data_IF_853655868851
#
_entry.id   IF_853655868851
#
_cell.length_a   1.000
_cell.length_b   1.000
_cell.length_c   1.000
_cell.angle_alpha   90.00
_cell.angle_beta   90.00
_cell.angle_gamma   90.00
#
_symmetry.space_group_name_H-M   'P 1'
#
loop_
_entity.id
_entity.type
_entity.pdbx_description
1 polymer ?
#
# COMPACT_ATOMS: atom_id res chain seq x y z
N UNK A 1 -23.80 4.21 33.85
CA UNK A 1 -24.45 3.74 33.05
C UNK A 1 -24.68 4.58 32.04
N UNK A 2 -23.84 4.62 30.47
CA UNK A 2 -24.29 5.88 29.51
C UNK A 2 -25.59 5.07 28.87
N UNK A 3 -26.66 5.84 28.70
CA UNK A 3 -27.65 5.09 27.64
C UNK A 3 -27.59 5.24 26.00
N UNK A 4 -27.59 4.02 25.97
CA UNK A 4 -27.01 3.15 24.72
C UNK A 4 -28.49 2.42 23.51
N UNK A 5 -29.59 3.32 23.43
CA UNK A 5 -29.99 3.46 22.31
C UNK A 5 -31.07 4.62 22.14
N UNK A 6 -30.59 5.50 21.46
CA UNK A 6 -31.30 6.45 20.79
C UNK A 6 -31.03 6.00 19.07
N UNK A 7 -32.01 5.81 18.19
CA UNK A 7 -31.07 5.19 16.82
C UNK A 7 -31.19 7.12 16.20
N UNK A 8 -30.17 7.30 15.62
CA UNK A 8 -29.75 8.37 15.24
C UNK A 8 -30.78 8.62 13.72
N UNK A 9 -31.83 9.28 14.56
CA UNK A 9 -32.39 10.09 13.58
C UNK A 9 -31.80 11.13 12.22
N UNK A 10 -31.39 10.54 11.24
CA UNK A 10 -30.53 10.54 10.16
C UNK A 10 -31.49 12.02 9.86
N UNK A 11 -31.64 13.36 9.93
CA UNK A 11 -32.41 14.56 9.40
C UNK A 11 -32.28 14.85 8.12
N UNK A 12 -33.14 14.08 7.29
CA UNK A 12 -33.86 14.07 6.24
C UNK A 12 -33.72 15.38 4.88
N UNK A 13 -33.61 16.07 5.74
CA UNK A 13 -33.48 17.79 4.99
C UNK A 13 -32.07 18.24 4.41
N UNK A 14 -30.98 17.43 5.05
CA UNK A 14 -29.73 17.41 4.79
C UNK A 14 -29.22 16.43 3.68
N UNK A 15 -30.07 15.31 2.92
CA UNK A 15 -29.50 14.56 2.14
C UNK A 15 -30.44 15.03 0.99
N UNK A 16 -29.14 14.32 -0.20
CA UNK A 16 -30.17 14.25 -1.84
C UNK A 16 -31.23 13.87 -2.28
N UNK A 17 -32.18 13.99 -2.61
CA UNK A 17 -33.34 13.38 -2.85
C UNK A 17 -33.76 13.23 -4.11
N UNK A 18 -33.91 11.87 -5.38
CA UNK A 18 -33.73 12.36 -6.59
C UNK A 18 -34.87 12.59 -7.07
N UNK A 19 -35.82 12.28 -5.98
CA UNK A 19 -37.65 12.39 -6.46
C UNK A 19 -38.10 14.08 -6.60
N UNK A 20 -37.48 14.80 -6.06
CA UNK A 20 -37.71 16.46 -5.72
C UNK A 20 -37.00 17.26 -7.16
N UNK A 21 -37.90 17.93 -7.39
CA UNK A 21 -37.20 19.45 -8.53
C UNK A 21 -35.98 19.99 -7.64
N UNK A 22 -34.86 19.92 -8.65
CA UNK A 22 -33.32 20.23 -8.29
C UNK A 22 -33.13 22.00 -9.37
N UNK A 23 -32.30 22.77 -8.64
CA UNK A 23 -31.77 23.91 -8.80
C UNK A 23 -30.92 24.01 -10.24
N UNK A 24 -30.63 22.14 -11.07
CA UNK A 24 -30.24 21.91 -11.84
C UNK A 24 -30.47 20.75 -13.08
N UNK A 25 -30.42 20.83 -14.03
CA UNK A 25 -30.78 19.35 -14.84
C UNK A 25 -30.52 18.15 -14.27
N UNK A 26 -31.39 16.92 -13.70
CA UNK A 26 -31.03 15.69 -13.42
C UNK A 26 -31.09 14.58 -13.90
N UNK A 27 -31.42 14.50 -15.37
CA UNK A 27 -31.59 13.46 -16.27
C UNK A 27 -30.46 12.80 -16.47
N UNK A 28 -29.30 13.28 -16.89
CA UNK A 28 -27.75 12.40 -17.00
C UNK A 28 -27.76 12.01 -15.47
N UNK A 29 -27.56 12.88 -14.47
CA UNK A 29 -27.40 12.12 -13.09
C UNK A 29 -27.77 11.33 -12.98
N UNK A 30 -29.35 11.07 -12.86
CA UNK A 30 -30.18 9.83 -12.75
C UNK A 30 -29.79 8.85 -13.19
N UNK A 31 -29.79 8.62 -14.61
CA UNK A 31 -29.39 7.78 -15.53
C UNK A 31 -27.59 7.12 -15.68
N UNK A 32 -26.69 8.05 -14.39
CA UNK A 32 -25.09 7.59 -14.53
C UNK A 32 -25.32 7.33 -13.20
N UNK A 33 -26.10 7.64 -12.03
CA UNK A 33 -26.53 7.03 -10.71
C UNK A 33 -26.80 5.31 -11.24
N UNK A 34 -27.97 5.23 -12.08
CA UNK A 34 -28.15 3.91 -12.11
C UNK A 34 -26.76 3.12 -12.77
N UNK A 35 -26.43 3.22 -13.33
CA UNK A 35 -25.35 2.74 -14.46
C UNK A 35 -24.71 2.38 -13.43
N UNK A 36 -24.00 3.16 -12.29
CA UNK A 36 -22.98 3.12 -11.66
C UNK A 36 -23.34 1.82 -10.56
N UNK A 37 -24.93 1.45 -10.24
CA UNK A 37 -24.98 0.90 -9.13
C UNK A 37 -24.90 -0.42 -10.31
N UNK A 38 -25.09 -0.99 -10.98
CA UNK A 38 -25.14 -2.16 -11.58
C UNK A 38 -23.77 -2.01 -12.55
N UNK A 39 -22.68 -1.57 -12.16
CA UNK A 39 -21.50 -1.43 -13.10
C UNK A 39 -20.44 -2.55 -12.02
N UNK A 40 -20.53 -3.98 -12.51
CA UNK A 40 -19.56 -4.97 -11.99
C UNK A 40 -17.96 -4.41 -11.52
N UNK A 41 -17.64 -3.47 -12.54
CA UNK A 41 -16.21 -3.22 -12.22
C UNK A 41 -16.30 -2.29 -10.92
N UNK A 42 -16.76 -1.14 -11.06
CA UNK A 42 -16.86 0.17 -9.89
C UNK A 42 -17.47 -0.78 -8.93
N UNK A 43 -18.48 -1.66 -8.37
CA UNK A 43 -18.62 -2.82 -7.48
C UNK A 43 -16.88 -3.31 -6.85
N UNK A 44 -16.24 -4.01 -7.81
CA UNK A 44 -15.51 -4.15 -7.15
C UNK A 44 -14.31 -3.68 -7.21
N UNK A 45 -13.72 -2.03 -7.40
CA UNK A 45 -13.26 -1.26 -7.04
C UNK A 45 -13.38 -0.72 -5.85
N UNK A 46 -14.94 -0.53 -5.30
CA UNK A 46 -15.75 -0.26 -4.25
C UNK A 46 -15.63 -1.19 -3.20
N UNK A 47 -14.92 -2.63 -3.32
CA UNK A 47 -14.81 -3.81 -2.38
C UNK A 47 -13.39 -3.69 -1.36
N UNK A 48 -12.58 -3.58 -2.95
CA UNK A 48 -10.95 -3.99 -3.25
C UNK A 48 -10.51 -2.49 -2.28
N UNK A 49 -11.62 -1.37 -2.22
CA UNK A 49 -10.74 0.10 -1.50
C UNK A 49 -10.89 -0.24 0.05
N UNK A 50 -11.67 -0.93 0.58
CA UNK A 50 -11.70 -1.30 2.06
C UNK A 50 -10.20 -2.57 2.54
N UNK A 51 -9.78 -3.07 1.05
CA UNK A 51 -9.41 -4.42 2.24
C UNK A 51 -7.60 -4.05 2.87
N UNK A 52 -7.38 -2.39 2.11
CA UNK A 52 -6.16 -2.04 2.76
C UNK A 52 -6.26 -0.99 4.35
N UNK A 53 -7.37 -0.36 4.03
CA UNK A 53 -7.52 0.61 4.98
C UNK A 53 -8.50 0.07 6.79
N UNK A 54 -9.19 -0.44 6.11
CA UNK A 54 -10.46 -1.49 7.23
C UNK A 54 -9.53 -2.76 7.39
N UNK A 55 -9.21 -3.86 6.07
CA UNK A 55 -9.25 -5.08 6.76
C UNK A 55 -7.74 -5.22 7.48
N UNK A 56 -6.72 -4.02 6.87
CA UNK A 56 -5.47 -4.14 7.39
C UNK A 56 -4.42 -3.87 8.17
N UNK A 57 -5.17 -1.86 7.77
CA UNK A 57 -4.52 -1.03 8.88
C UNK A 57 -5.87 -0.49 9.90
N UNK A 58 -6.89 -1.50 10.29
CA UNK A 58 -7.91 -1.00 11.03
C UNK A 58 -8.25 0.30 11.30
N UNK A 59 -8.38 1.17 9.99
CA UNK A 59 -8.98 2.05 9.62
C UNK A 59 -10.08 2.44 10.03
N UNK A 60 -10.86 3.81 9.96
CA UNK A 60 -12.37 3.49 10.16
C UNK A 60 -12.68 3.05 8.62
N UNK A 61 -14.28 3.02 8.72
CA UNK A 61 -14.65 2.31 7.43
C UNK A 61 -14.68 3.26 6.34
N UNK A 62 -14.45 2.81 4.89
CA UNK A 62 -13.97 3.27 3.64
C UNK A 62 -15.23 3.24 2.58
N UNK A 63 -15.96 2.13 2.89
CA UNK A 63 -17.30 1.29 2.16
C UNK A 63 -18.35 2.34 1.45
N UNK A 64 -19.41 1.07 0.75
CA UNK A 64 -20.48 1.63 0.17
C UNK A 64 -21.22 2.84 1.06
N UNK A 65 -21.55 2.57 2.60
CA UNK A 65 -21.76 3.57 3.38
C UNK A 65 -21.17 5.02 3.21
N UNK A 66 -20.02 4.90 4.08
CA UNK A 66 -19.17 6.10 3.42
C UNK A 66 -19.14 6.78 1.98
N UNK A 67 -19.07 5.93 0.97
CA UNK A 67 -19.39 6.69 -0.08
C UNK A 67 -20.66 7.11 -0.81
N UNK A 68 -21.74 6.56 -0.27
CA UNK A 68 -23.10 7.17 -0.17
C UNK A 68 -23.26 8.33 0.32
N UNK A 69 -22.33 8.28 1.82
CA UNK A 69 -22.54 9.39 2.73
C UNK A 69 -22.11 10.84 1.86
N UNK A 70 -20.52 10.80 1.45
CA UNK A 70 -20.07 11.29 0.44
C UNK A 70 -20.87 12.08 -0.63
N UNK A 71 -20.89 11.01 -1.62
CA UNK A 71 -21.94 11.67 -2.50
C UNK A 71 -22.99 12.71 -2.33
N UNK A 72 -23.86 12.05 -1.23
CA UNK A 72 -25.22 12.64 -1.18
C UNK A 72 -25.06 14.45 -0.40
N UNK A 73 -23.58 14.11 -0.04
CA UNK A 73 -23.43 15.65 0.90
C UNK A 73 -22.64 16.32 -0.62
N UNK A 74 -21.79 16.09 -1.75
CA UNK A 74 -21.50 17.02 -2.59
C UNK A 74 -22.63 17.00 -3.19
N UNK A 75 -23.82 16.28 -3.71
CA UNK A 75 -24.61 16.77 -4.39
C UNK A 75 -25.69 17.88 -3.90
N UNK A 76 -25.80 17.78 -2.59
CA UNK A 76 -26.28 18.63 -1.71
C UNK A 76 -25.61 20.31 -1.24
N UNK A 77 -24.14 20.11 -1.26
CA UNK A 77 -23.79 21.49 -1.66
C UNK A 77 -23.45 21.90 -3.00
N UNK A 78 -23.93 21.34 -3.98
CA UNK A 78 -23.66 21.86 -5.35
C UNK A 78 -25.31 22.24 -5.86
N UNK A 79 -26.02 21.65 -4.90
CA UNK A 79 -27.44 22.37 -4.77
C UNK A 79 -27.69 23.70 -4.28
N UNK A 80 -27.10 23.55 -3.19
CA UNK A 80 -27.44 25.24 -2.14
C UNK A 80 -26.18 26.22 -3.52
N UNK A 81 -24.96 25.79 -3.77
CA UNK A 81 -23.94 26.66 -4.46
C UNK A 81 -24.78 27.27 -5.50
N UNK A 82 -25.69 26.14 -6.33
CA UNK A 82 -26.53 27.16 -7.50
C UNK A 82 -27.71 27.47 -7.46
N UNK A 83 -28.07 27.09 -6.54
CA UNK A 83 -29.31 28.24 -5.74
C UNK A 83 -28.38 29.59 -5.27
N UNK A 84 -27.57 29.72 -5.01
CA UNK A 84 -26.42 30.70 -4.77
C UNK A 84 -26.27 31.85 -5.75
N UNK A 85 -26.58 30.83 -7.51
CA UNK A 85 -25.68 31.81 -8.22
C UNK A 85 -24.32 31.66 -8.31
N UNK A 86 -23.78 30.75 -7.46
CA UNK A 86 -22.14 30.60 -8.23
C UNK A 86 -22.37 29.31 -9.53
N UNK A 87 -21.42 30.17 -10.10
CA UNK A 87 -21.34 29.08 -11.35
C UNK A 87 -20.03 28.43 -11.12
N UNK A 88 -20.55 27.42 -12.17
CA UNK A 88 -18.99 25.96 -11.85
C UNK A 88 -18.27 25.72 -13.56
N UNK A 89 -17.03 25.91 -13.41
CA UNK A 89 -16.28 26.09 -14.56
C UNK A 89 -15.63 24.21 -15.32
N UNK A 90 -16.31 22.96 -14.35
CA UNK A 90 -15.56 21.45 -14.50
C UNK A 90 -16.44 21.11 -15.85
N UNK A 91 -17.37 21.46 -16.13
CA UNK A 91 -18.30 21.04 -17.60
C UNK A 91 -18.54 22.16 -18.63
N UNK A 92 -18.02 23.33 -18.34
CA UNK A 92 -17.95 24.45 -19.64
C UNK A 92 -16.97 24.48 -19.54
N UNK A 93 -15.48 24.15 -18.98
CA UNK A 93 -14.37 24.09 -19.71
C UNK A 93 -13.71 23.39 -20.84
N UNK A 94 -14.94 21.88 -20.28
CA UNK A 94 -14.28 21.42 -21.23
C UNK A 94 -15.74 21.33 -22.35
N UNK A 95 -16.25 22.07 -22.47
CA UNK A 95 -17.36 22.13 -23.76
C UNK A 95 -18.64 21.65 -23.57
N UNK A 96 -18.34 20.85 -22.04
CA UNK A 96 -19.98 20.21 -21.92
C UNK A 96 -21.25 21.56 -20.94
N UNK A 97 -22.46 20.84 -21.25
CA UNK A 97 -23.46 21.27 -20.80
C UNK A 97 -23.72 21.43 -19.49
N UNK A 98 -24.31 22.00 -18.87
CA UNK A 98 -24.63 22.27 -17.17
C UNK A 98 -24.79 20.83 -16.54
N UNK A 99 -26.00 20.04 -17.46
CA UNK A 99 -25.94 18.94 -17.11
C UNK A 99 -25.09 17.61 -16.85
N UNK A 100 -23.77 17.93 -17.38
CA UNK A 100 -22.51 17.57 -16.88
C UNK A 100 -21.81 17.79 -15.73
N UNK A 101 -22.26 18.85 -14.99
CA UNK A 101 -21.93 19.06 -13.43
C UNK A 101 -22.54 17.97 -13.06
N UNK A 102 -23.56 18.11 -12.48
CA UNK A 102 -23.66 17.15 -11.32
C UNK A 102 -23.17 15.17 -12.06
N UNK A 103 -22.75 14.93 -13.10
CA UNK A 103 -22.67 14.09 -13.50
C UNK A 103 -20.99 13.94 -12.55
N UNK A 104 -20.53 14.88 -13.17
CA UNK A 104 -18.95 14.74 -12.60
C UNK A 104 -18.64 15.06 -11.15
N UNK A 105 -19.70 15.54 -10.45
CA UNK A 105 -19.84 15.46 -8.99
C UNK A 105 -20.26 14.09 -8.43
N UNK A 106 -21.14 13.60 -8.85
CA UNK A 106 -21.58 12.46 -8.61
C UNK A 106 -20.90 11.30 -8.78
N UNK A 107 -19.80 11.22 -9.90
CA UNK A 107 -18.69 10.48 -10.25
C UNK A 107 -17.55 10.59 -9.26
N UNK A 108 -17.38 12.07 -9.24
CA UNK A 108 -16.01 11.93 -8.47
C UNK A 108 -16.35 11.60 -7.32
N UNK A 109 -17.29 11.72 -6.50
CA UNK A 109 -17.40 11.74 -5.16
C UNK A 109 -17.73 10.08 -4.95
N UNK A 110 -18.20 9.31 -5.81
CA UNK A 110 -18.30 8.04 -5.32
C UNK A 110 -16.79 7.35 -5.61
N UNK A 111 -16.07 7.77 -6.36
CA UNK A 111 -14.78 7.36 -7.17
C UNK A 111 -13.28 7.74 -6.37
N UNK A 112 -13.95 8.95 -5.06
CA UNK A 112 -12.92 9.38 -4.72
C UNK A 112 -11.44 8.42 -3.88
N UNK A 113 -12.22 7.64 -3.38
CA UNK A 113 -10.97 6.58 -2.84
C UNK A 113 -10.76 5.59 -3.21
N UNK A 114 -10.84 5.24 -4.80
CA UNK A 114 -10.59 3.85 -5.62
C UNK A 114 -8.87 4.15 -5.79
N UNK A 115 -8.35 5.07 -5.41
CA UNK A 115 -6.87 4.94 -5.06
C UNK A 115 -5.91 4.15 -3.90
N UNK A 116 -7.29 3.65 -3.02
CA UNK A 116 -6.74 2.29 -2.18
C UNK A 116 -6.48 1.39 -2.67
N UNK A 117 -7.52 0.76 -4.04
CA UNK A 117 -7.32 -0.35 -4.61
C UNK A 117 -5.92 -0.55 -5.52
N UNK A 118 -5.11 0.44 -5.95
CA UNK A 118 -3.93 0.67 -6.73
C UNK A 118 -2.67 0.46 -5.93
N UNK A 119 -2.92 0.43 -4.04
CA UNK A 119 -1.93 0.27 -3.29
C UNK A 119 -1.26 -1.42 -3.21
N UNK A 120 -2.11 -2.57 -3.66
CA UNK A 120 -1.39 -3.56 -3.66
C UNK A 120 0.25 -3.73 -3.64
N UNK A 121 0.09 -4.06 -5.55
CA UNK A 121 1.44 -3.74 -6.14
C UNK A 121 1.86 -2.86 -5.74
N UNK A 122 1.85 -1.57 -6.09
CA UNK A 122 2.72 -0.42 -5.66
C UNK A 122 2.85 -0.53 -4.15
N UNK A 123 2.48 -1.12 -3.03
CA UNK A 123 2.84 -1.33 -1.46
C UNK A 123 3.76 -1.87 -1.77
N UNK A 124 3.98 -3.42 -2.36
CA UNK A 124 4.94 -3.96 -2.92
C UNK A 124 6.30 -3.29 -2.59
N UNK A 125 6.35 -2.23 -4.15
CA UNK A 125 7.18 -1.63 -4.68
C UNK A 125 7.27 -0.45 -3.38
N UNK A 126 6.61 -0.12 -2.74
CA UNK A 126 7.01 1.51 -1.72
C UNK A 126 7.57 0.60 -0.80
N UNK A 127 6.65 -0.59 -0.15
CA UNK A 127 7.75 -0.94 1.53
C UNK A 127 8.91 -1.31 1.08
N UNK A 128 9.54 -2.08 0.08
CA UNK A 128 11.06 -2.12 -0.03
C UNK A 128 11.66 -1.32 -0.01
N UNK A 129 11.61 -0.49 0.06
CA UNK A 129 12.52 0.53 0.39
C UNK A 129 12.62 1.73 1.26
N UNK A 130 11.30 1.89 1.42
CA UNK A 130 11.08 2.91 2.29
C UNK A 130 10.54 2.14 3.95
N UNK A 131 10.68 2.96 4.84
CA UNK A 131 10.00 2.71 6.38
C UNK A 131 8.95 1.54 6.19
N UNK A 132 8.09 1.91 5.63
CA UNK A 132 6.18 1.36 5.92
C UNK A 132 6.67 0.02 6.22
N UNK A 133 5.55 0.08 6.63
CA UNK A 133 5.27 -2.16 6.82
C UNK A 133 4.82 -2.73 6.08
N UNK A 134 5.32 -3.86 5.39
CA UNK A 134 4.53 -4.81 4.54
C UNK A 134 3.61 -5.15 5.62
N UNK A 135 2.23 -5.25 4.32
CA UNK A 135 1.03 -5.87 5.16
C UNK A 135 0.28 -6.86 4.22
N UNK A 136 1.31 -7.26 3.49
CA UNK A 136 0.81 -9.04 3.13
C UNK A 136 2.30 -9.79 2.88
N UNK A 137 2.32 -10.78 2.58
CA UNK A 137 3.61 -11.72 2.28
C UNK A 137 4.33 -11.45 1.52
N UNK A 138 3.81 -11.83 0.46
CA UNK A 138 3.97 -11.09 -1.21
C UNK A 138 5.33 -10.05 -0.63
N UNK A 139 4.40 -8.70 -0.42
CA UNK A 139 5.26 -7.13 -0.18
C UNK A 139 6.36 -7.81 0.78
N UNK A 140 6.30 -8.58 2.07
CA UNK A 140 7.07 -8.92 2.80
C UNK A 140 8.57 -9.85 1.90
N UNK A 141 8.07 -10.84 1.07
CA UNK A 141 9.11 -11.46 0.12
C UNK A 141 9.61 -10.48 -0.65
N UNK A 142 9.27 -9.55 -1.60
CA UNK A 142 9.63 -8.51 -2.41
C UNK A 142 10.84 -7.89 -1.31
N UNK A 143 10.47 -7.44 0.01
CA UNK A 143 11.50 -6.62 0.83
C UNK A 143 12.56 -6.93 0.91
N UNK A 144 12.68 -8.78 1.70
CA UNK A 144 13.90 -9.54 1.92
C UNK A 144 14.22 -9.93 0.81
N UNK A 145 13.66 -10.30 -0.32
CA UNK A 145 14.46 -10.29 -1.86
C UNK A 145 14.84 -9.43 -1.84
N UNK A 146 14.94 -7.86 -1.98
CA UNK A 146 15.68 -7.16 -2.44
C UNK A 146 17.12 -6.90 -1.38
N UNK A 147 16.97 -7.41 0.02
CA UNK A 147 17.86 -7.15 1.00
C UNK A 147 18.92 -8.74 0.24
N UNK A 148 18.42 -9.77 0.77
CA UNK A 148 19.49 -11.09 -0.18
C UNK A 148 20.43 -10.30 -1.11
N UNK A 149 20.20 -9.85 -2.11
CA UNK A 149 20.96 -8.80 -3.26
C UNK A 149 22.24 -7.93 -2.48
N UNK A 150 22.93 -8.65 -1.32
CA UNK A 150 24.19 -8.29 -0.63
C UNK A 150 25.46 -8.78 -0.72
N UNK A 151 25.53 -9.70 -2.14
CA UNK A 151 27.15 -10.37 -2.46
C UNK A 151 27.83 -9.19 -3.01
N UNK A 152 29.44 -9.62 -2.72
CA UNK A 152 30.28 -8.64 -3.06
C UNK A 152 30.05 -8.06 -4.47
N UNK A 153 29.46 -8.68 -5.54
CA UNK A 153 29.57 -8.47 -6.78
C UNK A 153 29.00 -7.18 -6.69
N UNK A 154 27.52 -6.47 -6.19
CA UNK A 154 26.89 -5.94 -5.99
C UNK A 154 27.63 -4.23 -5.89
N UNK A 155 28.89 -4.32 -4.90
CA UNK A 155 29.66 -3.39 -4.42
C UNK A 155 30.95 -3.13 -5.63
N UNK A 156 31.41 -4.37 -6.79
CA UNK A 156 32.33 -3.70 -7.10
C UNK A 156 32.58 -2.51 -7.91
N UNK A 157 31.23 -1.50 -8.69
CA UNK A 157 31.39 -0.28 -9.17
C UNK A 157 31.77 0.77 -8.04
N UNK A 158 31.73 0.70 -7.11
CA UNK A 158 31.76 1.68 -6.01
C UNK A 158 33.01 1.25 -5.92
N UNK A 159 33.21 0.41 -5.46
CA UNK A 159 34.96 -0.12 -4.63
C UNK A 159 35.80 0.38 -5.75
N UNK A 160 35.95 -0.43 -7.04
CA UNK A 160 36.38 0.33 -8.44
C UNK A 160 36.31 1.81 -8.34
N UNK A 161 35.58 2.69 -7.71
CA UNK A 161 35.95 3.94 -8.49
C UNK A 161 36.33 4.59 -6.90
N UNK A 162 37.04 3.89 -5.90
CA UNK A 162 37.51 3.62 -4.64
C UNK A 162 37.14 4.53 -3.44
N UNK A 163 35.89 3.82 -3.66
CA UNK A 163 34.63 4.20 -2.50
C UNK A 163 35.36 2.90 -1.53
N UNK A 164 35.14 3.57 -0.27
CA UNK A 164 35.81 2.70 1.22
C UNK A 164 35.05 3.04 2.02
N UNK A 165 33.57 3.07 1.88
CA UNK A 165 32.53 3.26 3.14
C UNK A 165 32.35 1.60 3.70
N UNK A 166 32.09 2.10 4.96
CA UNK A 166 31.64 0.03 5.51
C UNK A 166 30.89 -0.22 4.71
N UNK A 167 29.53 0.58 4.05
CA UNK A 167 28.60 -0.30 3.37
C UNK A 167 29.34 -1.12 1.93
N UNK A 168 30.63 -0.44 1.58
CA UNK A 168 31.24 -1.25 -0.01
C UNK A 168 32.77 -2.34 1.35
N UNK A 169 32.93 -2.03 2.16
CA UNK A 169 33.85 -3.14 2.88
C UNK A 169 32.64 -4.02 3.28
N UNK A 170 32.19 -4.11 3.73
CA UNK A 170 31.20 -5.09 4.50
C UNK A 170 30.59 -6.14 3.31
N UNK A 171 29.87 -5.67 2.18
CA UNK A 171 29.68 -6.39 1.05
C UNK A 171 30.50 -7.12 0.73
N UNK A 172 31.43 -6.67 0.45
CA UNK A 172 33.29 -7.65 -0.09
C UNK A 172 33.13 -8.85 1.05
N UNK A 173 32.60 -8.51 2.17
CA UNK A 173 32.96 -9.85 3.47
C UNK A 173 31.91 -10.93 2.46
N UNK A 174 30.70 -10.65 1.88
CA UNK A 174 29.89 -11.52 1.81
C UNK A 174 30.59 -12.45 0.42
N UNK A 175 30.36 -13.83 0.52
CA UNK A 175 30.84 -14.34 -0.77
C UNK A 175 30.26 -14.83 -0.98
N UNK A 176 28.55 -15.27 -0.71
CA UNK A 176 27.68 -16.13 -1.25
C UNK A 176 26.26 -16.12 -0.78
N UNK A 177 25.17 -16.18 -0.75
CA UNK A 177 23.57 -16.32 -0.13
C UNK A 177 23.41 -16.90 -1.03
N UNK A 178 22.84 -18.02 -0.13
CA UNK A 178 21.51 -19.08 -0.55
C UNK A 178 20.55 -19.82 0.27
N UNK A 179 19.76 -19.52 -0.22
CA UNK A 179 18.15 -20.36 -0.03
C UNK A 179 18.02 -21.71 -0.39
N UNK A 180 17.68 -22.23 1.02
CA UNK A 180 17.64 -23.43 1.18
C UNK A 180 15.96 -23.57 1.97
N UNK A 181 15.54 -25.33 1.89
CA UNK A 181 14.39 -25.81 2.72
C UNK A 181 14.83 -25.39 3.90
N UNK A 182 14.62 -24.86 5.30
CA UNK A 182 14.83 -24.75 6.74
C UNK A 182 13.85 -26.01 7.29
N UNK A 183 14.40 -26.93 8.69
CA UNK A 183 14.07 -28.04 9.08
C UNK A 183 13.08 -27.29 10.12
N UNK A 184 13.36 -26.19 10.60
CA UNK A 184 12.73 -25.24 11.67
C UNK A 184 11.93 -24.29 11.52
N UNK A 185 12.36 -23.57 10.29
CA UNK A 185 11.27 -22.23 9.52
C UNK A 185 11.27 -23.01 8.11
N UNK A 186 10.40 -22.34 7.00
CA UNK A 186 10.18 -22.77 5.87
C UNK A 186 11.36 -22.35 5.29
N UNK A 187 12.60 -21.17 5.35
CA UNK A 187 13.06 -21.11 4.37
C UNK A 187 14.83 -20.60 5.60
N UNK A 188 15.59 -21.23 4.96
CA UNK A 188 16.84 -21.23 5.15
C UNK A 188 17.70 -20.05 4.30
N UNK A 189 18.12 -19.15 4.90
CA UNK A 189 19.21 -18.24 4.22
C UNK A 189 20.35 -18.83 4.77
N UNK A 190 21.54 -19.04 4.16
CA UNK A 190 22.82 -19.01 4.52
C UNK A 190 23.78 -18.28 3.41
N UNK A 191 24.65 -17.59 4.46
CA UNK A 191 25.30 -16.38 4.09
C UNK A 191 26.62 -17.09 4.31
N UNK A 192 27.59 -17.56 3.33
CA UNK A 192 29.05 -17.34 3.44
C UNK A 192 30.11 -16.21 3.18
N UNK A 193 30.55 -15.74 4.20
CA UNK A 193 31.51 -14.52 4.51
C UNK A 193 32.93 -15.09 4.53
N UNK A 194 34.00 -14.08 4.06
CA UNK A 194 35.46 -14.13 4.07
C UNK A 194 35.99 -13.60 5.56
N UNK A 195 35.15 -12.42 6.15
CA UNK A 195 35.41 -12.01 7.33
C UNK A 195 34.15 -11.76 7.92
N UNK A 196 34.86 -11.24 9.34
CA UNK A 196 33.52 -10.71 10.16
C UNK A 196 33.06 -9.30 9.83
N UNK A 197 33.56 -8.96 9.14
CA UNK A 197 32.91 -7.35 8.43
C UNK A 197 31.39 -7.99 7.60
N UNK A 198 31.49 -8.61 7.65
CA UNK A 198 29.80 -9.58 6.82
C UNK A 198 28.90 -8.77 7.77
N UNK A 199 28.62 -9.57 8.89
CA UNK A 199 27.70 -9.63 9.81
C UNK A 199 27.19 -8.26 9.90
N UNK A 200 27.96 -7.20 9.41
CA UNK A 200 27.02 -5.36 9.26
C UNK A 200 26.16 -5.42 8.63
N UNK A 201 26.18 -6.21 7.42
CA UNK A 201 25.56 -6.41 5.93
C UNK A 201 24.20 -7.18 6.98
N UNK A 202 24.17 -8.17 7.24
CA UNK A 202 23.26 -9.28 7.70
C UNK A 202 22.39 -8.66 8.64
N UNK A 203 23.08 -7.66 9.72
CA UNK A 203 22.05 -6.77 10.50
C UNK A 203 21.44 -5.74 10.01
N UNK A 204 22.31 -4.81 9.44
CA UNK A 204 21.61 -3.47 9.21
C UNK A 204 20.65 -3.61 7.63
N UNK A 205 20.81 -4.37 7.26
CA UNK A 205 20.60 -4.59 5.83
C UNK A 205 19.03 -5.87 5.74
N UNK A 206 19.30 -7.00 5.88
CA UNK A 206 18.60 -8.35 5.84
C UNK A 206 17.99 -8.34 7.12
N UNK A 207 18.24 -8.12 8.48
CA UNK A 207 17.73 -7.97 9.67
C UNK A 207 16.58 -6.86 9.99
N UNK A 208 17.26 -6.02 9.52
CA UNK A 208 16.15 -4.97 9.56
C UNK A 208 14.97 -4.79 8.61
N UNK A 209 15.38 -5.48 7.20
CA UNK A 209 14.45 -5.55 6.12
C UNK A 209 13.45 -7.03 6.36
N UNK A 210 14.16 -7.73 7.55
CA UNK A 210 13.09 -9.20 7.80
C UNK A 210 12.09 -8.50 9.12
N UNK A 211 12.80 -7.79 9.72
CA UNK A 211 11.58 -6.87 11.12
C UNK A 211 10.43 -6.75 10.42
N UNK A 212 9.40 -7.03 11.10
CA UNK A 212 8.26 -6.69 10.65
C UNK A 212 7.84 -7.11 8.85
N UNK A 213 8.11 -7.97 8.49
CA UNK A 213 7.82 -7.79 7.29
C UNK A 213 6.93 -9.00 7.13
N UNK A 214 5.94 -9.22 7.69
CA UNK A 214 4.88 -10.63 7.68
C UNK A 214 5.72 -11.89 7.66
N UNK A 215 6.96 -12.31 7.01
CA UNK A 215 7.70 -13.86 6.95
C UNK A 215 8.67 -13.46 7.90
N UNK A 216 8.90 -12.63 9.24
CA UNK A 216 9.99 -13.04 9.73
C UNK A 216 9.94 -14.66 10.87
N UNK A 217 8.34 -14.85 10.94
CA UNK A 217 9.12 -15.85 11.89
C UNK A 217 8.99 -17.47 10.65
N UNK A 218 9.07 -17.31 9.53
CA UNK A 218 9.39 -17.77 9.01
C UNK A 218 10.50 -18.23 7.83
N UNK A 219 11.56 -17.42 8.47
CA UNK A 219 12.85 -17.24 7.61
C UNK A 219 14.17 -17.16 8.92
N UNK A 220 14.69 -18.75 8.86
CA UNK A 220 15.94 -18.78 9.68
C UNK A 220 17.24 -18.05 8.85
N UNK A 221 17.84 -17.54 8.76
CA UNK A 221 19.53 -16.92 9.07
C UNK A 221 20.71 -17.55 9.61
N UNK A 222 21.76 -17.85 8.93
CA UNK A 222 23.09 -18.62 9.09
C UNK A 222 24.02 -17.93 8.45
N UNK A 223 25.06 -17.59 9.18
CA UNK A 223 26.03 -16.89 8.81
C UNK A 223 27.30 -18.03 8.74
N UNK A 224 27.88 -18.18 7.88
CA UNK A 224 29.08 -19.20 7.79
C UNK A 224 30.24 -19.06 7.65
N UNK A 225 31.59 -18.79 8.36
CA UNK A 225 32.57 -17.61 8.25
C UNK A 225 33.70 -18.91 7.57
N UNK A 226 34.16 -18.86 6.33
CA UNK A 226 34.89 -19.86 5.57
C UNK A 226 36.46 -18.97 5.90
N UNK A 227 37.17 -19.30 6.48
CA UNK A 227 38.42 -18.91 6.87
C UNK A 227 39.76 -19.97 5.99
N UNK A 228 40.25 -19.36 5.32
CA UNK A 228 40.79 -20.12 3.98
C UNK A 228 42.37 -20.74 4.26
N UNK A 229 42.81 -21.01 5.39
CA UNK A 229 43.98 -21.76 5.94
C UNK A 229 44.16 -22.37 7.20
N UNK A 230 42.83 -22.94 7.51
CA UNK A 230 42.96 -24.10 8.51
C UNK A 230 42.18 -24.86 8.47
N UNK A 231 42.18 -26.46 7.75
CA UNK A 231 41.33 -27.12 7.72
C UNK A 231 40.58 -27.44 9.24
N UNK A 232 39.47 -27.28 8.81
CA UNK A 232 38.27 -27.60 9.73
C UNK A 232 37.97 -26.88 11.16
N UNK A 233 37.74 -25.51 10.93
CA UNK A 233 37.01 -24.75 11.85
C UNK A 233 36.08 -23.67 10.74
N UNK A 234 34.65 -24.24 10.86
CA UNK A 234 34.02 -23.49 10.46
C UNK A 234 33.02 -22.84 11.77
N UNK A 235 33.21 -21.83 11.58
CA UNK A 235 32.32 -20.94 12.48
C UNK A 235 30.98 -20.51 11.87
N UNK A 236 30.04 -20.90 13.06
CA UNK A 236 28.27 -21.10 12.44
C UNK A 236 27.93 -20.04 13.41
N UNK A 237 27.35 -18.85 12.73
CA UNK A 237 26.60 -18.37 13.94
C UNK A 237 25.35 -17.95 13.73
N UNK A 238 24.42 -18.10 14.41
CA UNK A 238 23.04 -17.79 13.99
C UNK A 238 22.24 -16.19 14.20
N UNK A 239 21.74 -15.90 13.22
CA UNK A 239 21.46 -14.18 13.91
C UNK A 239 20.01 -14.52 13.53
#
# INVERSE_FOLDING_TARGET
MPDADRPDVVDSSRLYDPDVDHAFPQERLDATLEAIAEDEEITAYLEAQNVNPVSRKGYNDHGPKHVEIVRNRALSLYELLKKGGVMFNGASQQGLAEADEPVIVALAATLHDIGHVVHQVLHAILCHHTPEKPLTHEAGVVRVADALDMERGRSRIPYEKGGRGINTISSQAIRNVTLQAGDTAPVLVEIEMVDAAGVFQVDELLNAKLRDSRIEDHVRIVAVNARSDDENIVERIEM
#
